data_IF_899975299969
#
_entry.id   IF_899975299969
#
_cell.length_a   1.000
_cell.length_b   1.000
_cell.length_c   1.000
_cell.angle_alpha   90.00
_cell.angle_beta   90.00
_cell.angle_gamma   90.00
#
_symmetry.space_group_name_H-M   'P 1'
#
loop_
_entity.id
_entity.type
_entity.pdbx_description
1 polymer ?
#
# COMPACT_ATOMS: atom_id res chain seq x y z
N UNK A 1 22.58 -8.14 13.91
CA UNK A 1 23.17 -8.28 15.01
C UNK A 1 23.46 -7.31 16.21
N UNK A 2 23.08 -5.89 16.57
CA UNK A 2 23.43 -5.02 17.01
C UNK A 2 23.75 -5.11 18.10
N UNK A 3 23.58 -6.39 19.08
CA UNK A 3 23.06 -6.70 20.56
C UNK A 3 24.78 -7.28 20.43
N UNK A 4 25.46 -8.43 19.63
CA UNK A 4 26.47 -9.15 19.19
C UNK A 4 27.90 -8.24 19.63
N UNK A 5 28.92 -8.51 20.33
CA UNK A 5 30.00 -8.51 20.40
C UNK A 5 30.80 -9.52 19.45
N UNK A 6 30.83 -8.58 17.96
CA UNK A 6 31.51 -9.83 17.50
C UNK A 6 33.07 -10.37 17.58
N UNK A 7 33.73 -10.06 19.06
CA UNK A 7 34.95 -10.72 18.85
C UNK A 7 34.46 -12.11 19.98
N UNK A 8 33.51 -12.11 20.97
CA UNK A 8 32.76 -12.54 21.55
C UNK A 8 31.48 -13.59 20.94
N UNK A 9 31.30 -14.02 20.15
CA UNK A 9 30.35 -14.64 19.59
C UNK A 9 29.70 -15.87 20.23
N UNK A 10 28.62 -15.75 20.99
CA UNK A 10 28.47 -16.95 22.01
C UNK A 10 28.37 -18.46 20.70
N UNK A 11 28.72 -19.59 21.07
CA UNK A 11 28.63 -20.88 20.23
C UNK A 11 27.07 -21.21 20.23
N UNK A 12 26.96 -21.90 18.88
CA UNK A 12 25.37 -22.03 18.55
C UNK A 12 24.60 -21.13 18.60
N UNK A 13 24.25 -19.87 18.79
CA UNK A 13 23.94 -19.01 18.23
C UNK A 13 23.24 -18.32 16.99
N UNK A 14 22.17 -18.61 16.39
CA UNK A 14 21.85 -18.24 15.19
C UNK A 14 22.22 -16.76 14.91
N UNK A 15 23.15 -16.20 13.53
CA UNK A 15 23.56 -14.69 13.42
C UNK A 15 22.31 -14.93 12.06
N UNK A 16 21.96 -13.40 12.37
CA UNK A 16 21.52 -13.12 10.75
C UNK A 16 22.21 -12.32 9.88
N UNK A 17 22.86 -12.94 8.70
CA UNK A 17 23.95 -12.29 7.82
C UNK A 17 22.96 -11.49 7.10
N UNK A 18 23.00 -10.12 6.98
CA UNK A 18 22.41 -9.05 6.19
C UNK A 18 22.39 -9.35 4.61
N UNK A 19 21.50 -9.76 3.89
CA UNK A 19 21.88 -9.49 2.16
C UNK A 19 22.67 -8.51 2.17
N UNK A 20 23.72 -7.87 0.86
CA UNK A 20 24.19 -7.20 0.75
C UNK A 20 23.63 -5.93 -0.06
N UNK A 21 22.41 -6.21 -0.57
CA UNK A 21 21.13 -5.62 -1.42
C UNK A 21 19.97 -5.45 -0.41
N UNK A 22 19.09 -4.58 -1.54
CA UNK A 22 17.94 -3.99 -0.64
C UNK A 22 17.18 -5.28 -1.26
N UNK A 23 15.78 -5.35 -0.12
CA UNK A 23 14.92 -6.25 -0.54
C UNK A 23 13.90 -5.84 -1.86
N UNK A 24 13.98 -4.49 -1.41
CA UNK A 24 12.99 -3.44 -2.23
C UNK A 24 13.69 -3.30 -3.47
N UNK A 25 13.24 -3.33 -4.92
CA UNK A 25 13.68 -2.65 -6.10
C UNK A 25 12.53 -1.57 -6.45
N UNK A 26 12.87 -0.38 -7.43
CA UNK A 26 11.97 0.43 -8.14
C UNK A 26 12.44 -0.12 -9.46
N UNK A 27 13.07 -1.04 -9.94
CA UNK A 27 12.91 -1.15 -11.40
C UNK A 27 12.22 -1.99 -12.30
N UNK A 28 11.15 -2.69 -11.09
CA UNK A 28 10.10 -3.62 -11.77
C UNK A 28 8.89 -3.41 -10.85
N UNK A 29 7.95 -3.69 -11.80
CA UNK A 29 6.43 -2.94 -11.92
C UNK A 29 5.87 -4.41 -10.58
N UNK A 30 5.24 -4.35 -9.15
CA UNK A 30 4.85 -5.01 -8.18
C UNK A 30 3.72 -5.50 -8.21
N UNK A 31 3.38 -6.75 -8.71
CA UNK A 31 2.36 -7.87 -8.29
C UNK A 31 2.16 -7.97 -6.76
N UNK A 32 0.67 -8.04 -6.72
CA UNK A 32 0.43 -8.30 -5.30
C UNK A 32 0.81 -9.59 -4.67
N UNK A 33 1.28 -10.05 -5.09
CA UNK A 33 2.13 -11.81 -4.77
C UNK A 33 3.62 -11.47 -4.65
N UNK A 34 4.21 -10.43 -5.02
CA UNK A 34 5.04 -9.50 -5.32
C UNK A 34 5.11 -8.67 -3.66
N UNK A 35 4.65 -8.03 -3.30
CA UNK A 35 4.33 -7.15 -2.63
C UNK A 35 4.28 -8.09 -0.92
N UNK A 36 3.65 -9.32 -1.33
CA UNK A 36 3.65 -10.08 -0.37
C UNK A 36 4.96 -10.84 0.10
N UNK A 37 6.23 -10.92 -0.63
CA UNK A 37 6.91 -11.80 -0.44
C UNK A 37 8.16 -10.85 -0.27
N UNK A 38 8.06 -9.22 -0.64
CA UNK A 38 9.03 -8.30 0.02
C UNK A 38 8.31 -8.16 1.66
N UNK A 39 7.00 -7.70 1.66
CA UNK A 39 6.92 -7.76 3.08
C UNK A 39 6.89 -8.41 4.43
N UNK A 40 6.96 -9.60 3.68
CA UNK A 40 7.50 -10.93 4.37
C UNK A 40 9.27 -10.75 4.49
N UNK A 41 9.80 -10.66 3.65
CA UNK A 41 11.26 -10.41 3.01
C UNK A 41 11.37 -9.49 4.34
N UNK A 42 10.97 -8.00 4.48
CA UNK A 42 11.90 -7.11 5.26
C UNK A 42 11.46 -7.61 6.48
N UNK A 43 10.17 -8.28 6.72
CA UNK A 43 9.73 -8.28 8.44
C UNK A 43 10.80 -9.95 8.78
N UNK A 44 11.52 -10.61 7.63
CA UNK A 44 12.29 -11.70 8.25
C UNK A 44 13.94 -10.83 8.54
N UNK A 45 14.28 -9.29 7.35
CA UNK A 45 15.68 -8.79 8.05
C UNK A 45 15.67 -8.04 8.70
N UNK A 46 14.54 -7.45 8.99
CA UNK A 46 14.40 -5.97 9.87
C UNK A 46 13.27 -6.32 11.95
N UNK A 47 13.87 -7.26 12.25
CA UNK A 47 13.23 -7.78 13.46
C UNK A 47 12.35 -6.54 14.57
N UNK A 48 12.96 -5.03 14.11
CA UNK A 48 12.24 -4.45 14.61
C UNK A 48 10.87 -4.03 14.08
N UNK A 49 10.24 -4.66 13.13
CA UNK A 49 9.26 -4.57 11.88
C UNK A 49 8.61 -4.84 11.99
N UNK A 50 7.21 -5.19 12.60
CA UNK A 50 6.00 -5.41 12.80
C UNK A 50 5.14 -5.47 11.71
N UNK A 51 4.86 -6.85 11.15
CA UNK A 51 3.63 -6.82 9.56
C UNK A 51 2.46 -7.58 10.50
N UNK A 52 1.25 -7.25 9.69
CA UNK A 52 -0.03 -7.84 9.59
C UNK A 52 -0.77 -7.74 8.64
N UNK A 53 -2.44 -8.07 8.67
CA UNK A 53 -3.12 -7.66 7.57
C UNK A 53 -4.13 -6.73 8.00
N UNK A 54 -5.07 -5.88 7.70
CA UNK A 54 -6.06 -4.70 8.16
C UNK A 54 -7.48 -5.36 7.29
N UNK A 55 -6.82 -6.63 5.87
CA UNK A 55 -8.36 -6.53 5.51
C UNK A 55 -8.07 -7.58 4.41
N UNK A 56 -9.00 -7.83 3.35
CA UNK A 56 -8.91 -8.42 2.27
C UNK A 56 -9.19 -7.65 1.08
N UNK A 57 -8.85 -7.82 0.11
CA UNK A 57 -9.60 -7.48 -1.50
C UNK A 57 -10.71 -8.51 -1.64
N UNK A 58 -11.21 -7.62 -3.28
CA UNK A 58 -12.34 -8.61 -3.67
C UNK A 58 -12.22 -10.13 -3.93
N UNK A 59 -10.36 -10.23 -5.04
CA UNK A 59 -10.22 -11.46 -5.16
C UNK A 59 -9.38 -11.84 -3.58
N UNK A 60 -9.49 -11.68 -2.44
CA UNK A 60 -9.12 -12.42 -1.53
C UNK A 60 -7.63 -11.96 -0.71
N UNK A 61 -6.87 -10.82 -2.00
CA UNK A 61 -5.42 -10.42 -1.89
C UNK A 61 -5.54 -10.10 -0.29
N UNK A 62 -4.48 -10.57 0.23
CA UNK A 62 -4.55 -9.45 2.17
C UNK A 62 -3.93 -8.15 1.58
N UNK A 63 -4.87 -7.18 2.45
CA UNK A 63 -4.34 -5.59 2.35
C UNK A 63 -2.98 -5.85 3.77
N UNK A 64 -1.71 -6.01 3.45
CA UNK A 64 -0.61 -5.70 4.33
C UNK A 64 -0.46 -4.14 4.97
N UNK A 65 -0.24 -4.23 6.04
CA UNK A 65 0.62 -3.41 7.18
C UNK A 65 1.53 -3.70 7.51
N UNK A 66 2.99 -2.42 7.45
CA UNK A 66 3.72 -2.73 8.07
C UNK A 66 3.96 -1.64 9.26
N UNK A 67 4.68 -1.63 10.71
CA UNK A 67 4.90 -0.89 11.86
C UNK A 67 6.17 -0.64 11.96
N UNK A 68 6.80 -0.08 12.27
CA UNK A 68 8.15 0.62 13.03
C UNK A 68 8.38 1.72 13.89
N UNK A 69 8.82 1.74 14.84
CA UNK A 69 8.92 3.01 15.67
C UNK A 69 8.06 2.37 17.20
N UNK A 70 7.68 3.44 18.64
CA UNK A 70 7.44 2.60 19.72
C UNK A 70 6.57 4.42 20.89
N UNK A 71 6.95 4.79 19.53
CA UNK A 71 6.31 6.41 20.04
C UNK A 71 4.95 6.65 20.30
N UNK A 72 4.67 7.59 20.95
CA UNK A 72 2.87 7.89 21.40
C UNK A 72 2.05 8.59 20.31
N UNK A 73 2.90 9.35 19.11
CA UNK A 73 2.52 9.50 18.17
C UNK A 73 2.25 8.53 16.92
N UNK A 74 0.87 8.21 16.33
CA UNK A 74 0.59 7.46 15.70
C UNK A 74 0.79 8.16 14.50
N UNK A 75 1.25 7.48 13.05
CA UNK A 75 1.43 8.00 11.83
C UNK A 75 1.17 6.91 10.28
N UNK A 76 -0.16 7.51 10.27
CA UNK A 76 -0.36 6.47 8.99
C UNK A 76 -0.16 6.60 7.85
N UNK A 77 0.79 6.02 6.84
CA UNK A 77 0.91 6.25 5.19
C UNK A 77 0.68 5.08 4.73
N UNK A 78 -0.14 5.78 4.05
CA UNK A 78 -0.99 4.48 2.65
C UNK A 78 -0.88 4.89 1.19
N UNK A 79 -0.46 3.80 0.18
CA UNK A 79 -0.27 3.77 -1.42
C UNK A 79 -1.51 2.77 -1.82
N UNK A 80 -1.26 3.37 -3.46
CA UNK A 80 -1.69 2.60 -4.03
C UNK A 80 -3.51 2.57 -3.97
N UNK A 81 -4.00 3.52 -3.62
CA UNK A 81 -5.37 3.81 -4.06
C UNK A 81 -5.76 3.23 -4.85
N UNK A 82 -5.23 3.31 -5.88
CA UNK A 82 -5.81 3.32 -7.37
C UNK A 82 -4.45 2.57 -7.93
N UNK A 83 -5.23 1.39 -8.70
CA UNK A 83 -4.58 1.00 -9.37
C UNK A 83 -3.33 1.18 -9.91
N UNK A 84 -3.48 2.26 -11.35
CA UNK A 84 -2.37 2.47 -12.26
C UNK A 84 -1.16 3.30 -11.56
N UNK A 85 -1.60 3.59 -10.26
CA UNK A 85 -0.66 4.48 -9.20
C UNK A 85 0.24 3.36 -8.60
N UNK A 86 0.31 2.00 -9.38
CA UNK A 86 1.41 1.29 -8.36
C UNK A 86 2.50 1.71 -7.73
N UNK A 87 3.36 2.81 -8.48
CA UNK A 87 4.28 2.84 -7.96
C UNK A 87 4.91 3.57 -7.11
N UNK A 88 3.67 3.82 -6.54
CA UNK A 88 3.71 4.48 -5.63
C UNK A 88 3.80 3.54 -4.13
N UNK A 89 3.48 2.10 -4.20
CA UNK A 89 3.95 0.87 -3.40
C UNK A 89 5.49 0.43 -3.00
N UNK A 90 6.57 0.43 -4.64
CA UNK A 90 7.33 0.01 -4.53
C UNK A 90 8.49 1.60 -3.52
N UNK A 91 7.72 2.84 -3.92
CA UNK A 91 8.37 4.04 -2.96
C UNK A 91 8.08 3.84 -1.50
N UNK A 92 7.43 3.16 -0.65
CA UNK A 92 6.47 3.01 0.36
C UNK A 92 7.32 2.53 1.08
N UNK A 93 7.26 1.33 0.16
CA UNK A 93 8.10 0.08 0.52
C UNK A 93 9.63 0.47 0.87
N UNK A 94 10.51 1.08 -0.23
CA UNK A 94 11.88 1.34 -0.32
C UNK A 94 12.02 2.15 0.84
N UNK A 95 11.02 3.24 1.05
CA UNK A 95 11.04 4.41 1.97
C UNK A 95 11.48 3.11 3.55
N UNK A 96 10.07 2.35 3.56
CA UNK A 96 10.33 1.47 5.27
C UNK A 96 11.52 0.90 5.15
N UNK A 97 12.38 0.19 4.44
CA UNK A 97 13.54 -0.25 3.49
C UNK A 97 14.88 0.28 4.29
N UNK A 98 14.52 1.97 3.84
CA UNK A 98 15.70 2.92 4.34
C UNK A 98 15.44 3.35 6.00
N UNK A 99 14.65 3.14 6.39
CA UNK A 99 14.30 3.34 7.72
C UNK A 99 14.98 2.47 8.56
N UNK A 100 14.33 1.13 8.39
CA UNK A 100 15.15 0.20 9.04
C UNK A 100 16.20 0.32 8.95
N UNK A 101 16.76 0.38 7.45
CA UNK A 101 18.38 0.14 7.76
C UNK A 101 18.98 1.07 8.91
N UNK A 102 18.46 2.72 8.74
CA UNK A 102 19.00 3.85 9.35
C UNK A 102 18.76 3.52 10.95
N UNK A 103 17.58 2.75 11.26
CA UNK A 103 17.64 2.77 12.77
C UNK A 103 18.58 1.40 13.15
N UNK A 104 18.93 0.75 11.79
CA UNK A 104 19.91 -0.65 12.84
C UNK A 104 21.46 0.15 12.83
N UNK A 105 21.85 0.74 11.84
CA UNK A 105 23.16 1.61 12.17
C UNK A 105 22.68 2.47 12.61
N UNK A 106 22.27 2.92 13.63
CA UNK A 106 22.08 4.05 14.38
C UNK A 106 22.33 5.47 13.56
N UNK A 107 21.91 5.76 12.12
CA UNK A 107 22.28 6.79 11.19
C UNK A 107 21.25 7.71 11.27
N UNK A 108 21.49 8.92 10.53
CA UNK A 108 20.68 9.96 10.75
C UNK A 108 20.21 10.06 8.92
N UNK A 109 18.67 10.54 8.48
CA UNK A 109 18.13 10.26 7.54
C UNK A 109 17.81 11.64 7.69
N UNK A 110 18.14 13.17 6.44
CA UNK A 110 18.04 13.91 6.53
C UNK A 110 18.18 14.90 7.67
N UNK A 111 18.68 15.00 8.14
CA UNK A 111 19.14 15.42 9.35
C UNK A 111 18.98 15.25 10.73
N UNK A 112 17.67 13.85 10.16
CA UNK A 112 17.18 13.45 11.76
C UNK A 112 17.61 12.08 12.32
N UNK A 113 17.57 12.13 13.16
CA UNK A 113 18.20 10.66 14.03
C UNK A 113 16.86 9.92 14.10
N UNK A 114 17.25 8.92 13.00
CA UNK A 114 16.08 7.90 13.19
C UNK A 114 15.46 7.19 14.22
N UNK A 115 16.58 7.04 15.14
CA UNK A 115 16.13 6.33 16.90
C UNK A 115 15.20 6.94 17.27
N UNK A 116 15.88 8.45 17.46
CA UNK A 116 15.12 9.16 17.97
C UNK A 116 13.75 9.85 17.82
N UNK A 117 13.34 9.84 16.64
CA UNK A 117 11.97 9.95 15.60
C UNK A 117 11.51 8.76 15.91
N UNK A 118 11.70 7.51 16.37
CA UNK A 118 10.54 6.78 16.00
C UNK A 118 10.67 6.24 17.81
N UNK A 119 11.45 6.96 18.67
CA UNK A 119 10.88 7.12 19.90
C UNK A 119 10.16 7.71 20.14
N UNK A 120 9.44 8.47 19.42
CA UNK A 120 8.19 10.00 19.27
C UNK A 120 7.26 9.28 19.13
N UNK A 121 7.47 8.92 17.45
CA UNK A 121 6.45 8.31 16.15
C UNK A 121 6.53 6.50 15.96
N UNK A 122 4.96 6.31 16.41
CA UNK A 122 5.02 5.07 15.67
C UNK A 122 4.49 5.34 14.03
N UNK A 123 5.45 4.70 12.99
CA UNK A 123 4.75 4.84 11.91
C UNK A 123 4.19 3.30 11.50
N UNK A 124 2.81 3.69 11.01
CA UNK A 124 2.19 2.50 10.22
C UNK A 124 2.02 2.90 8.52
N UNK A 125 2.03 1.78 7.62
CA UNK A 125 3.02 1.61 6.82
C UNK A 125 1.46 0.53 5.81
N UNK A 126 1.25 1.30 4.93
CA UNK A 126 -0.29 0.22 4.15
C UNK A 126 0.32 0.34 2.55
N UNK A 127 1.29 -0.36 2.44
CA UNK A 127 1.89 -0.31 0.44
C UNK A 127 0.80 -0.56 -0.34
N UNK A 128 -0.20 -1.28 -0.30
CA UNK A 128 -1.33 -1.43 -1.46
C UNK A 128 -2.81 -1.44 -0.79
N UNK A 129 -3.37 -0.15 -1.13
CA UNK A 129 -4.77 -0.40 -1.11
C UNK A 129 -5.67 -1.64 -1.85
N UNK A 130 -5.13 -0.98 -3.19
CA UNK A 130 -6.06 -1.81 -3.97
C UNK A 130 -4.88 -3.06 -5.31
N UNK A 131 -4.47 -3.98 -4.35
CA UNK A 131 -3.89 -5.15 -4.85
C UNK A 131 -4.20 -5.66 -6.35
N UNK A 132 -5.97 -5.99 -6.06
CA UNK A 132 -6.12 -6.69 -7.28
C UNK A 132 -6.18 -5.94 -9.03
N UNK A 133 -6.11 -4.16 -8.16
CA UNK A 133 -6.08 -3.30 -9.28
C UNK A 133 -4.72 -3.18 -9.94
N UNK A 134 -3.80 -3.50 -8.90
CA UNK A 134 -2.41 -3.26 -9.41
C UNK A 134 -1.92 -4.52 -10.20
N UNK A 135 -2.50 -5.53 -9.83
CA UNK A 135 -2.45 -7.07 -10.69
C UNK A 135 -3.32 -6.73 -12.33
N UNK A 136 -4.43 -6.30 -12.21
CA UNK A 136 -4.68 -5.93 -13.78
C UNK A 136 -3.60 -5.36 -13.99
N UNK A 137 -3.27 -3.93 -13.98
CA UNK A 137 -2.52 -2.71 -14.55
C UNK A 137 -0.86 -3.16 -14.76
N UNK A 138 -0.52 -4.40 -13.85
CA UNK A 138 1.04 -5.03 -13.78
C UNK A 138 0.88 -5.82 -15.02
N UNK A 139 -0.19 -6.77 -15.50
CA UNK A 139 -0.88 -8.04 -16.13
C UNK A 139 -0.35 -9.15 -15.23
N UNK A 140 -0.59 -9.21 -14.05
CA UNK A 140 -0.23 -10.64 -13.07
C UNK A 140 -2.12 -11.12 -12.67
N UNK A 141 -2.74 -10.63 -13.21
CA UNK A 141 -4.46 -11.31 -13.58
C UNK A 141 -4.04 -12.38 -14.24
N UNK A 142 -4.97 -13.00 -14.22
CA UNK A 142 -5.39 -14.32 -14.96
C UNK A 142 -6.34 -13.81 -16.15
N UNK A 143 -6.11 -14.45 -17.31
CA UNK A 143 -7.34 -14.13 -18.28
C UNK A 143 -8.57 -13.62 -18.73
N UNK A 144 -9.30 -14.47 -17.69
CA UNK A 144 -10.64 -14.72 -17.45
C UNK A 144 -11.01 -12.88 -16.25
N UNK A 145 -10.49 -13.03 -15.17
CA UNK A 145 -10.88 -11.65 -14.57
C UNK A 145 -10.22 -10.64 -15.34
N UNK A 146 -9.27 -10.38 -16.55
CA UNK A 146 -8.89 -9.37 -17.10
C UNK A 146 -9.74 -9.41 -18.27
N UNK A 147 -10.39 -10.29 -18.78
CA UNK A 147 -11.80 -10.13 -19.20
C UNK A 147 -12.74 -9.31 -18.92
N UNK A 148 -13.01 -10.28 -17.29
CA UNK A 148 -14.60 -9.74 -17.36
C UNK A 148 -14.36 -7.84 -16.54
N UNK A 149 -12.58 -7.27 -16.41
CA UNK A 149 -12.72 -6.10 -16.05
C UNK A 149 -12.48 -4.82 -17.52
N UNK A 150 -12.23 -5.90 -18.97
CA UNK A 150 -12.45 -5.02 -19.83
C UNK A 150 -13.03 -5.10 -20.17
N UNK A 151 -14.71 -6.15 -20.57
CA UNK A 151 -15.90 -5.97 -20.09
C UNK A 151 -16.59 -4.59 -19.43
N UNK A 152 -16.09 -4.01 -18.19
CA UNK A 152 -16.32 -2.96 -17.95
C UNK A 152 -15.69 -2.01 -18.27
N UNK A 153 -14.41 -1.77 -18.36
CA UNK A 153 -13.78 -0.94 -19.19
C UNK A 153 -14.51 -0.34 -20.90
N UNK A 154 -15.23 -1.70 -21.45
CA UNK A 154 -16.16 -1.09 -22.52
C UNK A 154 -17.30 -0.16 -22.04
N UNK A 155 -17.51 0.68 -20.58
CA UNK A 155 -18.43 1.38 -20.48
C UNK A 155 -18.01 3.02 -21.12
N UNK A 156 -16.58 3.25 -21.18
CA UNK A 156 -15.91 4.22 -21.10
C UNK A 156 -14.74 4.22 -21.93
N UNK A 157 -14.99 3.63 -23.39
CA UNK A 157 -14.47 3.33 -24.89
C UNK A 157 -12.94 4.89 -24.50
N UNK A 158 -13.26 5.63 -24.05
CA UNK A 158 -12.06 6.66 -24.29
C UNK A 158 -10.94 7.07 -23.07
N UNK A 159 -10.96 5.86 -22.22
CA UNK A 159 -10.30 5.18 -21.20
C UNK A 159 -9.10 4.21 -21.42
N UNK A 160 -7.96 4.69 -21.63
CA UNK A 160 -6.72 3.35 -22.52
C UNK A 160 -7.26 2.36 -21.18
N UNK A 161 -6.97 0.83 -21.80
CA UNK A 161 -7.38 -0.31 -20.86
C UNK A 161 -5.89 -0.86 -21.51
N UNK A 162 -5.44 -1.51 -20.03
CA UNK A 162 -5.71 -1.46 -18.90
C UNK A 162 -4.84 -0.09 -18.20
N UNK A 163 -4.41 0.69 -18.76
CA UNK A 163 -3.12 1.65 -17.96
C UNK A 163 -4.12 2.89 -18.03
N UNK A 164 -5.17 3.28 -18.14
CA UNK A 164 -6.08 3.99 -17.39
C UNK A 164 -7.26 3.40 -16.32
N UNK A 165 -7.26 2.12 -15.82
CA UNK A 165 -7.28 1.43 -14.60
C UNK A 165 -7.16 2.20 -13.56
N UNK A 166 -7.84 2.82 -12.62
CA UNK A 166 -7.82 3.34 -11.05
C UNK A 166 -8.75 2.57 -10.45
N UNK A 167 -9.78 2.20 -10.31
CA UNK A 167 -10.72 1.38 -9.69
C UNK A 167 -10.02 -0.03 -9.42
N UNK A 168 -11.12 -0.52 -8.37
CA UNK A 168 -10.45 -2.02 -7.92
C UNK A 168 -11.72 -2.46 -8.83
N UNK A 169 -10.94 -3.74 -8.55
CA UNK A 169 -11.38 -5.17 -9.76
C UNK A 169 -13.08 -5.32 -10.23
N UNK A 170 -13.79 -4.71 -9.38
CA UNK A 170 -15.46 -4.68 -9.65
C UNK A 170 -15.74 -2.88 -10.41
N UNK A 171 -14.72 -2.70 -10.64
CA UNK A 171 -14.83 -1.16 -11.15
C UNK A 171 -15.25 0.17 -10.43
N UNK A 172 -14.92 -0.08 -8.96
CA UNK A 172 -15.62 1.18 -8.17
C UNK A 172 -14.39 1.52 -7.56
N UNK A 173 -14.45 3.19 -7.85
CA UNK A 173 -12.88 3.56 -7.31
C UNK A 173 -13.03 3.74 -5.93
N UNK A 174 -11.78 3.41 -5.53
CA UNK A 174 -11.70 3.28 -3.77
C UNK A 174 -12.14 4.88 -3.17
N UNK A 175 -11.25 5.70 -3.83
CA UNK A 175 -11.07 6.78 -3.23
C UNK A 175 -12.34 7.81 -2.91
N UNK A 176 -13.07 7.49 -3.76
CA UNK A 176 -14.43 7.96 -3.61
C UNK A 176 -15.73 6.52 -2.80
N UNK A 177 -15.00 6.09 -2.16
CA UNK A 177 -16.10 5.00 -1.20
C UNK A 177 -15.82 5.57 0.07
N UNK A 178 -15.50 6.67 0.66
CA UNK A 178 -15.19 7.29 1.84
C UNK A 178 -16.84 7.60 2.40
N UNK A 179 -17.14 7.54 3.66
CA UNK A 179 -18.90 8.29 4.06
C UNK A 179 -18.61 9.81 3.84
N UNK A 180 -17.68 10.62 4.10
CA UNK A 180 -17.37 12.12 4.21
C UNK A 180 -17.35 12.61 2.79
N UNK A 181 -18.24 13.43 2.05
CA UNK A 181 -18.64 13.45 1.40
C UNK A 181 -19.48 12.78 0.18
N UNK A 182 -19.61 11.71 0.38
CA UNK A 182 -19.80 10.90 -1.31
C UNK A 182 -21.01 10.91 -1.43
N UNK A 183 -22.22 11.96 -1.28
CA UNK A 183 -23.35 12.29 -2.06
C UNK A 183 -22.60 12.86 -2.68
N UNK A 184 -22.32 14.08 -2.47
CA UNK A 184 -21.69 15.41 -3.26
C UNK A 184 -20.78 14.77 -4.63
N UNK A 185 -19.80 13.89 -4.44
CA UNK A 185 -19.18 13.12 -5.21
C UNK A 185 -19.99 12.04 -5.95
N UNK A 186 -20.70 11.45 -5.55
CA UNK A 186 -21.94 10.99 -6.56
C UNK A 186 -22.32 11.39 -7.41
N UNK A 187 -23.03 12.76 -7.12
CA UNK A 187 -23.65 13.89 -7.96
C UNK A 187 -22.42 14.36 -8.74
N UNK A 188 -21.22 14.79 -8.67
CA UNK A 188 -20.66 15.58 -9.56
C UNK A 188 -20.16 14.49 -10.54
N UNK A 189 -19.59 13.28 -9.99
CA UNK A 189 -19.45 12.31 -10.77
C UNK A 189 -20.43 11.53 -12.22
N UNK A 190 -21.36 11.45 -11.53
CA UNK A 190 -22.64 11.40 -12.47
C UNK A 190 -23.27 12.31 -13.35
N UNK A 191 -23.05 13.36 -12.75
CA UNK A 191 -23.00 14.37 -13.67
C UNK A 191 -21.89 14.44 -14.69
N UNK A 192 -20.83 14.08 -14.33
CA UNK A 192 -19.78 14.04 -15.70
C UNK A 192 -19.86 12.39 -16.36
N UNK A 193 -20.67 11.45 -16.20
CA UNK A 193 -21.23 9.94 -16.69
C UNK A 193 -20.35 9.62 -16.12
N UNK A 194 -20.19 8.91 -14.93
CA UNK A 194 -19.36 8.14 -14.28
C UNK A 194 -20.51 7.07 -13.67
N UNK A 195 -21.81 6.50 -14.00
CA UNK A 195 -22.43 6.39 -13.49
C UNK A 195 -22.71 4.70 -13.56
N UNK A 196 -21.72 4.10 -14.06
CA UNK A 196 -21.89 2.63 -13.68
C UNK A 196 -20.21 1.93 -13.86
N UNK A 197 -20.41 0.91 -13.20
CA UNK A 197 -18.69 0.11 -12.80
C UNK A 197 -18.00 0.36 -14.26
N UNK A 198 -16.44 0.86 -14.18
CA UNK A 198 -15.87 1.08 -14.91
C UNK A 198 -14.81 1.56 -14.40
N UNK A 199 -13.23 1.88 -14.78
CA UNK A 199 -12.25 2.28 -14.89
C UNK A 199 -11.47 2.72 -13.80
N UNK A 200 -12.32 3.98 -13.33
CA UNK A 200 -12.44 5.53 -12.75
C UNK A 200 -13.42 6.27 -12.52
N UNK A 201 -13.52 6.70 -11.95
CA UNK A 201 -14.52 7.47 -11.20
C UNK A 201 -16.00 7.21 -10.57
N UNK A 202 -15.77 5.87 -10.95
CA UNK A 202 -17.67 5.48 -10.35
C UNK A 202 -17.37 4.98 -8.51
N UNK A 203 -18.00 5.87 -8.53
CA UNK A 203 -18.42 6.27 -6.81
C UNK A 203 -19.23 4.72 -6.06
N UNK A 204 -19.51 3.67 -6.90
CA UNK A 204 -20.73 2.60 -5.89
C UNK A 204 -22.19 2.84 -6.05
N UNK A 205 -22.50 2.21 -5.54
CA UNK A 205 -24.13 1.99 -5.29
C UNK A 205 -24.16 2.63 -3.98
N UNK A 206 -23.54 2.54 -2.91
CA UNK A 206 -23.29 3.27 -1.80
C UNK A 206 -21.94 3.63 -1.18
N UNK A 207 -21.97 4.28 0.02
CA UNK A 207 -20.56 4.46 0.09
C UNK A 207 -20.25 3.36 0.99
N UNK A 208 -18.44 2.94 1.43
CA UNK A 208 -18.16 1.32 1.64
C UNK A 208 -18.69 0.26 1.08
N UNK A 209 -18.67 -0.09 0.33
CA UNK A 209 -19.23 -1.58 -0.46
C UNK A 209 -18.13 -1.93 -1.16
N UNK A 210 -16.92 -1.39 -1.36
CA UNK A 210 -15.60 -1.85 -1.94
C UNK A 210 -14.81 -2.35 -0.96
N UNK A 211 -14.60 -3.89 -0.69
CA UNK A 211 -14.35 -4.49 0.82
C UNK A 211 -12.70 -3.77 1.44
N UNK A 212 -12.12 -3.47 0.09
CA UNK A 212 -10.55 -2.38 0.33
C UNK A 212 -10.85 -0.98 1.29
N UNK A 213 -12.18 -0.12 0.81
CA UNK A 213 -12.26 1.27 1.06
C UNK A 213 -13.10 0.64 2.49
N UNK A 214 -13.75 -0.28 2.93
CA UNK A 214 -14.25 -0.55 4.32
C UNK A 214 -13.37 -1.12 5.60
N UNK A 215 -12.00 -1.80 4.75
CA UNK A 215 -11.36 -2.74 5.53
C UNK A 215 -10.62 -1.56 6.01
N UNK A 216 -9.67 -0.30 5.03
CA UNK A 216 -9.07 0.94 5.15
C UNK A 216 -9.77 1.90 5.96
N UNK A 217 -11.04 1.90 5.93
CA UNK A 217 -12.19 2.95 6.59
C UNK A 217 -11.94 2.54 8.09
N UNK A 218 -12.16 1.34 8.46
CA UNK A 218 -12.01 0.63 9.89
C UNK A 218 -10.85 0.32 10.11
N UNK A 219 -9.95 0.16 9.39
CA UNK A 219 -8.46 0.36 10.12
C UNK A 219 -8.02 1.66 10.15
N UNK A 220 -8.25 2.31 9.43
CA UNK A 220 -8.03 3.83 10.04
C UNK A 220 -8.51 4.69 10.94
N UNK A 221 -9.67 3.81 11.49
CA UNK A 221 -10.99 4.23 12.60
C UNK A 221 -10.52 4.43 13.56
N UNK A 222 -9.72 2.88 13.89
CA UNK A 222 -8.89 1.94 14.91
C UNK A 222 -8.09 2.56 14.95
N UNK A 223 -6.76 2.61 14.77
CA UNK A 223 -5.32 3.48 14.46
C UNK A 223 -5.37 4.68 15.22
N UNK A 224 -6.65 5.70 14.85
CA UNK A 224 -6.53 7.14 15.38
C UNK A 224 -5.69 7.86 15.23
N UNK A 225 -4.96 7.70 13.93
CA UNK A 225 -3.65 8.66 14.09
C UNK A 225 -3.81 10.07 13.86
N UNK A 226 -2.39 10.61 14.49
CA UNK A 226 -2.33 11.96 14.37
C UNK A 226 -2.24 12.50 12.91
N UNK A 227 -1.66 12.21 12.14
CA UNK A 227 -1.83 12.33 10.93
C UNK A 227 -1.44 11.28 9.72
N UNK A 228 -2.36 11.24 8.85
CA UNK A 228 -2.70 10.47 7.47
C UNK A 228 -2.22 10.97 6.19
N UNK A 229 -1.35 10.09 5.38
CA UNK A 229 -0.68 11.18 4.12
C UNK A 229 -0.61 9.67 3.54
N UNK A 230 -1.46 9.44 2.17
CA UNK A 230 -1.92 9.06 0.84
C UNK A 230 -1.07 9.24 0.10
N UNK A 231 -0.25 8.50 -0.86
CA UNK A 231 0.93 8.89 -1.90
C UNK A 231 -0.40 8.18 -2.89
N UNK A 232 -0.63 9.51 -3.78
CA UNK A 232 -1.19 9.26 -5.02
C UNK A 232 -0.49 10.05 -6.06
N UNK A 233 -0.41 9.50 -7.12
CA UNK A 233 0.34 10.23 -8.03
C UNK A 233 -0.44 11.08 -8.63
N UNK A 234 0.35 12.01 -9.44
CA UNK A 234 -0.30 12.99 -9.98
C UNK A 234 -0.26 13.11 -11.24
N UNK A 235 -0.19 12.36 -12.10
CA UNK A 235 0.31 11.91 -13.78
C UNK A 235 -0.77 12.34 -14.62
N UNK A 236 -1.55 12.96 -13.69
CA UNK A 236 -3.01 13.71 -14.64
C UNK A 236 -3.47 14.84 -14.03
N UNK A 237 -2.24 15.41 -13.78
CA UNK A 237 -2.48 16.91 -13.68
C UNK A 237 -1.94 17.95 -14.95
#
# INVERSE_FOLDING_TARGET
>A
NPYLDPERLPLGRALTIPLPFSVTSTDIPYSSALIGYIVRGLAARYPMLAVGEFGRSVLGRPLWYLTLGSGPKLVFYNAAHHANEWITTPLLLTFCEQLCARLGDGGDMEGQNIRDLLSKVTLVLAPAVDPDGIDLVTGALDAETTAAAKALANHYPDIPFPAGWKANIRGIDLNLQYPAGWSIAREIKFAAGYTRPGPRDYVGPAPLVAPESLAMYGFTRALDPLLTLSYLSLIHI
#
